data_IF_454870189468
#
_entry.id   IF_454870189468
#
_cell.length_a   1.000
_cell.length_b   1.000
_cell.length_c   1.000
_cell.angle_alpha   90.00
_cell.angle_beta   90.00
_cell.angle_gamma   90.00
#
_symmetry.space_group_name_H-M   'P 1'
#
loop_
_entity.id
_entity.type
_entity.pdbx_description
1 polymer ?
#
# COMPACT_ATOMS: atom_id res chain seq x y z
N UNK A 1 -2.66 15.20 -2.80
CA UNK A 1 -3.71 14.94 -1.65
C UNK A 1 -5.07 15.21 -2.52
N UNK A 2 -5.97 14.59 -1.75
CA UNK A 2 -6.97 14.48 -2.28
C UNK A 2 -7.86 15.80 -2.39
N UNK A 3 -8.65 15.93 -3.77
CA UNK A 3 -9.72 17.06 -3.54
C UNK A 3 -10.71 16.69 -2.70
N UNK A 4 -11.47 17.85 -2.65
CA UNK A 4 -12.59 18.01 -1.71
C UNK A 4 -13.76 16.72 -2.45
N UNK A 5 -13.96 16.71 -3.81
CA UNK A 5 -14.92 15.54 -4.09
C UNK A 5 -14.35 14.22 -3.85
N UNK A 6 -12.77 14.10 -3.97
CA UNK A 6 -12.46 13.06 -3.93
C UNK A 6 -12.47 12.57 -2.71
N UNK A 7 -12.68 13.17 -1.43
CA UNK A 7 -12.67 13.44 -0.03
C UNK A 7 -14.38 13.06 0.04
N UNK A 8 -15.32 13.36 -0.61
CA UNK A 8 -16.48 13.27 -0.41
C UNK A 8 -16.65 11.51 -1.19
N UNK A 9 -16.15 11.64 -2.14
CA UNK A 9 -16.43 9.79 -2.78
C UNK A 9 -15.69 9.18 -1.71
N UNK A 10 -14.77 9.29 -1.14
CA UNK A 10 -14.05 8.21 -0.27
C UNK A 10 -14.72 8.22 0.88
N UNK A 11 -15.21 8.96 1.41
CA UNK A 11 -16.29 8.58 2.46
C UNK A 11 -17.74 7.70 1.96
N UNK A 12 -18.16 8.47 0.75
CA UNK A 12 -19.25 7.25 0.60
C UNK A 12 -18.67 6.07 -0.09
N UNK A 13 -17.90 5.74 -0.39
CA UNK A 13 -16.94 4.71 -1.24
C UNK A 13 -17.03 3.82 0.33
N UNK A 14 -16.78 4.21 1.15
CA UNK A 14 -16.54 3.49 2.55
C UNK A 14 -17.06 3.49 3.08
N UNK A 15 -18.31 3.77 3.58
CA UNK A 15 -20.01 3.46 3.72
C UNK A 15 -20.48 2.74 2.99
N UNK A 16 -20.19 3.00 1.68
CA UNK A 16 -20.97 1.73 1.24
C UNK A 16 -20.32 0.37 1.22
N UNK A 17 -18.81 0.47 1.38
CA UNK A 17 -17.99 -1.13 1.76
C UNK A 17 -18.29 -1.85 2.74
N UNK A 18 -18.27 -0.83 3.78
CA UNK A 18 -18.51 -1.04 5.25
C UNK A 18 -20.30 -1.31 5.29
N UNK A 19 -20.91 -0.92 4.78
CA UNK A 19 -22.58 -1.67 4.82
C UNK A 19 -22.69 -3.03 4.44
N UNK A 20 -21.54 -3.60 2.86
CA UNK A 20 -22.46 -5.00 2.69
C UNK A 20 -21.92 -5.94 3.84
N UNK A 21 -22.55 -6.92 4.34
CA UNK A 21 -21.99 -8.16 4.77
C UNK A 21 -21.10 -8.41 4.33
N UNK A 22 -20.56 -8.50 3.42
CA UNK A 22 -19.55 -9.45 2.84
C UNK A 22 -18.16 -9.08 2.88
N UNK A 23 -18.33 -7.57 3.41
CA UNK A 23 -16.79 -7.18 3.47
C UNK A 23 -16.65 -6.69 4.88
N UNK A 24 -15.71 -7.73 5.65
CA UNK A 24 -15.46 -8.08 6.66
C UNK A 24 -14.38 -6.65 7.10
N UNK A 25 -13.65 -6.47 6.21
CA UNK A 25 -12.74 -5.11 6.38
C UNK A 25 -12.12 -4.57 5.29
N UNK A 26 -11.92 -3.39 4.92
CA UNK A 26 -11.40 -2.60 3.44
C UNK A 26 -10.20 -2.82 3.76
N UNK A 27 -9.67 -4.14 2.87
CA UNK A 27 -7.81 -4.28 2.44
C UNK A 27 -7.90 -4.69 1.14
N UNK A 28 -6.79 -5.05 0.75
CA UNK A 28 -6.45 -5.73 -0.92
C UNK A 28 -7.24 -5.33 -2.03
N UNK A 29 -8.04 -5.63 -2.30
CA UNK A 29 -8.75 -5.57 -3.89
C UNK A 29 -9.63 -4.31 -2.98
N UNK A 30 -10.49 -4.69 -1.99
CA UNK A 30 -11.42 -3.87 -1.75
C UNK A 30 -11.12 -2.22 -1.75
N UNK A 31 -9.73 -2.47 -1.32
CA UNK A 31 -9.11 -0.62 -0.97
C UNK A 31 -8.85 -0.40 -2.78
N UNK A 32 -8.11 -1.01 -2.84
CA UNK A 32 -7.81 -1.06 -4.98
C UNK A 32 -9.21 -0.32 -5.44
N UNK A 33 -10.58 -0.76 -5.21
CA UNK A 33 -11.34 -0.51 -6.18
C UNK A 33 -12.10 0.96 -5.57
N UNK A 34 -12.25 0.80 -3.89
CA UNK A 34 -12.50 2.30 -3.63
C UNK A 34 -11.56 3.38 -3.82
N UNK A 35 -10.07 3.39 -3.95
CA UNK A 35 -9.37 4.23 -4.69
C UNK A 35 -9.14 4.50 -6.20
N UNK A 36 -10.11 3.55 -6.56
CA UNK A 36 -10.12 3.79 -8.38
C UNK A 36 -11.56 4.55 -8.60
N UNK A 37 -12.61 4.24 -7.68
CA UNK A 37 -14.16 4.99 -7.43
C UNK A 37 -13.29 6.47 -7.46
N UNK A 38 -13.09 6.35 -6.41
CA UNK A 38 -12.41 8.08 -5.58
C UNK A 38 -11.76 8.77 -7.02
N UNK A 39 -11.11 8.05 -7.91
CA UNK A 39 -9.73 8.97 -8.58
C UNK A 39 -10.29 8.76 -9.91
N UNK A 40 -11.56 8.30 -10.32
CA UNK A 40 -11.85 7.68 -11.61
C UNK A 40 -11.40 7.45 -12.56
N UNK A 41 -10.82 6.29 -11.62
CA UNK A 41 -10.07 5.47 -12.81
C UNK A 41 -10.38 4.04 -13.14
N UNK A 42 -10.69 3.83 -14.89
CA UNK A 42 -11.01 2.12 -14.67
C UNK A 42 -9.78 1.21 -13.80
N UNK A 43 -11.13 0.20 -13.34
CA UNK A 43 -10.79 -1.03 -12.59
C UNK A 43 -10.95 -2.39 -13.14
N UNK A 44 -9.58 -2.68 -13.54
CA UNK A 44 -9.51 -4.33 -14.51
C UNK A 44 -10.43 -5.39 -13.21
N UNK A 45 -11.38 -6.23 -13.71
CA UNK A 45 -11.73 -7.45 -12.96
C UNK A 45 -11.07 -8.34 -12.41
N UNK A 46 -10.39 -8.43 -11.55
CA UNK A 46 -9.76 -9.53 -11.29
C UNK A 46 -9.45 -10.87 -11.55
N UNK A 47 -10.15 -10.84 -12.02
CA UNK A 47 -10.55 -12.62 -12.62
C UNK A 47 -10.47 -12.99 -13.80
N UNK A 48 -10.33 -11.81 -14.52
CA UNK A 48 -9.59 -11.60 -16.00
C UNK A 48 -8.26 -11.51 -16.00
N UNK A 49 -7.68 -12.21 -15.19
CA UNK A 49 -5.71 -12.23 -14.95
C UNK A 49 -5.56 -10.74 -14.11
N UNK A 50 -4.18 -10.45 -13.76
CA UNK A 50 -3.81 -9.27 -13.52
C UNK A 50 -2.38 -9.85 -12.97
N UNK A 51 -1.17 -9.04 -13.82
CA UNK A 51 -0.19 -8.95 -13.39
C UNK A 51 0.38 -8.22 -12.15
N UNK A 52 1.09 -8.96 -11.14
CA UNK A 52 1.15 -7.81 -10.23
C UNK A 52 2.57 -6.68 -10.60
N UNK A 53 2.41 -5.57 -10.70
CA UNK A 53 3.20 -4.53 -10.53
C UNK A 53 3.05 -3.68 -9.18
N UNK A 54 3.98 -2.94 -9.49
CA UNK A 54 3.81 -2.10 -8.03
C UNK A 54 3.19 -0.87 -7.89
N UNK A 55 2.27 -0.24 -8.62
CA UNK A 55 1.54 0.31 -8.95
C UNK A 55 -0.24 -0.11 -8.86
N UNK A 56 -0.96 -0.49 -8.28
CA UNK A 56 -2.02 -0.74 -8.09
C UNK A 56 -3.05 0.18 -9.01
N UNK A 57 -3.04 0.85 -8.68
CA UNK A 57 -3.68 2.38 -9.68
C UNK A 57 -2.66 2.92 -10.53
N UNK A 58 -3.41 3.52 -11.81
CA UNK A 58 -2.85 4.48 -12.99
C UNK A 58 -3.50 5.57 -13.49
N UNK A 59 -3.57 6.47 -13.02
CA UNK A 59 -4.03 7.58 -13.96
C UNK A 59 -3.03 7.69 -15.52
N UNK A 60 -3.55 7.44 -16.17
CA UNK A 60 -2.85 7.50 -17.68
C UNK A 60 -3.09 9.10 -18.14
N UNK A 61 -3.99 9.44 -17.40
CA UNK A 61 -4.02 11.45 -18.07
C UNK A 61 -2.99 11.89 -17.49
N UNK A 62 -2.53 12.01 -16.21
CA UNK A 62 -1.72 12.26 -15.36
C UNK A 62 -0.28 11.67 -15.07
N UNK A 63 0.02 11.06 -15.71
CA UNK A 63 1.01 9.67 -15.53
C UNK A 63 1.52 9.44 -14.14
N UNK A 64 0.45 9.36 -13.32
CA UNK A 64 0.01 9.37 -11.86
C UNK A 64 -0.19 7.68 -11.24
N UNK A 65 0.90 7.07 -10.75
CA UNK A 65 0.86 5.89 -10.19
C UNK A 65 0.90 5.83 -8.68
N UNK A 66 -0.16 4.94 -8.32
CA UNK A 66 0.04 4.73 -6.47
C UNK A 66 0.34 2.99 -6.23
N UNK A 67 0.67 2.94 -5.61
CA UNK A 67 1.21 1.57 -4.72
C UNK A 67 0.21 1.79 -3.48
N UNK A 68 -0.89 1.15 -3.78
CA UNK A 68 -2.26 0.84 -2.31
C UNK A 68 -2.07 0.03 -1.29
N UNK A 69 -2.03 0.20 -0.20
CA UNK A 69 -2.15 -0.32 1.24
C UNK A 69 -2.53 -0.16 2.22
N UNK A 70 -2.88 -1.09 2.25
CA UNK A 70 -4.44 -0.66 3.73
C UNK A 70 -3.63 -1.42 5.26
N UNK A 71 -3.41 -0.71 6.18
CA UNK A 71 -3.10 -1.33 7.79
C UNK A 71 -4.32 -1.10 8.85
N UNK A 72 -4.51 -1.94 9.56
CA UNK A 72 -5.24 -1.32 10.73
C UNK A 72 -4.40 -0.98 12.08
N UNK A 73 -4.36 -0.23 12.16
CA UNK A 73 -3.82 0.86 13.74
C UNK A 73 -4.40 0.51 15.12
N UNK A 74 -3.57 0.40 16.06
CA UNK A 74 -4.27 0.33 17.12
C UNK A 74 -4.26 2.28 17.73
N UNK A 75 -3.66 3.26 16.84
CA UNK A 75 -3.96 4.49 17.19
C UNK A 75 -3.69 4.95 16.17
N UNK A 76 -4.52 6.23 15.30
CA UNK A 76 -4.42 7.14 14.28
C UNK A 76 -4.47 8.60 14.50
N UNK A 77 -3.98 8.87 15.54
CA UNK A 77 -3.33 9.88 16.14
C UNK A 77 -2.02 10.80 14.84
N UNK A 78 -1.77 12.07 14.87
CA UNK A 78 -1.12 12.72 13.91
C UNK A 78 0.55 12.38 14.71
N UNK A 79 1.36 12.12 13.71
CA UNK A 79 2.93 11.72 14.21
C UNK A 79 2.95 10.59 14.51
N UNK A 80 1.63 9.25 14.68
CA UNK A 80 1.94 7.92 14.79
C UNK A 80 2.85 7.54 13.80
N UNK A 81 3.93 6.72 14.03
CA UNK A 81 4.76 6.43 13.04
C UNK A 81 4.30 4.55 12.83
N UNK A 82 4.03 4.32 11.69
CA UNK A 82 3.73 2.82 11.45
C UNK A 82 4.60 2.09 10.29
N UNK A 83 4.93 0.67 10.13
CA UNK A 83 5.38 0.13 9.11
C UNK A 83 4.42 -0.94 8.59
N UNK A 84 5.06 -0.81 7.20
CA UNK A 84 4.06 -1.60 6.05
C UNK A 84 5.20 -1.97 5.55
N UNK A 85 4.84 -2.86 4.78
CA UNK A 85 5.40 -4.00 3.64
C UNK A 85 5.26 -3.24 2.15
N UNK A 86 6.39 -2.96 1.59
CA UNK A 86 6.31 -2.25 0.40
C UNK A 86 6.91 -3.46 -0.53
N UNK A 87 7.56 -4.30 -0.05
CA UNK A 87 8.18 -5.25 -1.14
C UNK A 87 8.58 -6.54 -0.46
N UNK A 88 8.24 -8.29 -0.93
CA UNK A 88 9.41 -9.08 -0.89
C UNK A 88 10.56 -8.73 -1.46
N UNK A 89 11.54 -8.64 -0.29
CA UNK A 89 12.97 -8.65 -0.50
C UNK A 89 13.95 -10.12 -0.40
N UNK A 90 13.84 -10.63 -1.32
CA UNK A 90 14.72 -11.68 -1.57
C UNK A 90 16.17 -11.35 -1.97
N UNK A 91 16.75 -10.68 -1.19
CA UNK A 91 18.10 -10.10 -2.18
C UNK A 91 19.40 -11.09 -2.09
N UNK A 92 19.36 -11.74 -1.38
CA UNK A 92 20.52 -13.10 -1.29
C UNK A 92 19.67 -14.13 -2.75
N UNK A 93 19.06 -14.32 -2.69
CA UNK A 93 18.61 -15.06 -3.94
C UNK A 93 18.74 -14.02 -5.51
N UNK A 94 18.89 -13.13 -4.93
CA UNK A 94 18.61 -12.14 -6.63
C UNK A 94 20.10 -11.29 -6.69
N UNK A 95 21.06 -11.76 -6.02
CA UNK A 95 22.59 -11.44 -5.55
C UNK A 95 23.00 -10.86 -6.83
N UNK A 96 22.92 -12.36 -7.99
CA UNK A 96 23.95 -11.80 -9.21
C UNK A 96 23.08 -11.15 -9.73
N UNK A 97 21.77 -10.56 -10.03
CA UNK A 97 20.67 -9.89 -11.01
C UNK A 97 21.22 -8.50 -10.35
N UNK A 98 21.48 -8.36 -8.87
CA UNK A 98 22.12 -7.26 -8.10
C UNK A 98 23.56 -6.53 -8.68
N UNK A 99 24.00 -7.51 -9.05
CA UNK A 99 25.91 -7.33 -9.34
C UNK A 99 26.42 -7.54 -8.02
N UNK A 100 25.63 -8.03 -6.96
CA UNK A 100 26.23 -8.33 -6.04
C UNK A 100 26.87 -9.98 -5.60
N UNK A 101 26.96 -10.73 -6.76
CA UNK A 101 26.80 -12.12 -6.83
C UNK A 101 27.55 -12.98 -5.35
N UNK A 102 28.36 -12.47 -4.47
CA UNK A 102 28.78 -12.93 -3.13
C UNK A 102 27.99 -12.39 -1.53
N UNK A 103 26.62 -11.87 -2.27
CA UNK A 103 26.18 -11.39 -1.14
C UNK A 103 25.24 -12.56 -0.37
N UNK A 104 25.37 -12.55 0.94
CA UNK A 104 24.95 -13.31 1.96
C UNK A 104 24.17 -13.21 3.26
N UNK A 105 23.83 -13.99 4.23
CA UNK A 105 23.23 -13.40 5.37
C UNK A 105 24.78 -12.71 6.24
N UNK A 106 25.66 -13.22 6.30
CA UNK A 106 27.29 -12.89 6.74
C UNK A 106 27.79 -11.50 6.61
N UNK A 107 27.44 -11.46 5.52
CA UNK A 107 27.85 -9.71 4.41
C UNK A 107 27.10 -8.82 5.60
N UNK A 108 28.10 -8.14 5.54
CA UNK A 108 28.14 -6.62 6.52
C UNK A 108 26.59 -5.57 6.25
N UNK A 109 26.29 -5.37 7.44
CA UNK A 109 25.28 -4.34 7.46
C UNK A 109 24.94 -3.66 5.87
N UNK A 110 25.65 -2.57 5.79
CA UNK A 110 26.28 -1.62 4.77
C UNK A 110 26.05 -2.57 3.10
N UNK A 111 26.61 -3.86 3.10
CA UNK A 111 26.57 -4.80 2.14
C UNK A 111 24.69 -4.94 1.81
N UNK A 112 24.52 -5.93 2.93
CA UNK A 112 23.29 -6.05 2.75
C UNK A 112 21.84 -4.83 2.74
N UNK A 113 22.58 -3.78 3.02
CA UNK A 113 21.62 -2.42 2.78
C UNK A 113 21.80 -1.72 1.57
N UNK A 114 22.93 -2.19 0.94
CA UNK A 114 23.19 -1.41 -0.43
C UNK A 114 22.01 -2.39 -1.46
N UNK A 115 22.09 -3.67 -1.28
CA UNK A 115 21.43 -4.59 -2.15
C UNK A 115 20.05 -4.43 -1.95
N UNK A 116 19.35 -4.23 -0.54
CA UNK A 116 17.98 -3.55 -0.23
C UNK A 116 17.55 -2.60 -1.06
N UNK A 117 18.58 -1.39 -0.79
CA UNK A 117 18.14 -0.39 -1.58
C UNK A 117 17.93 -0.29 -3.12
N UNK A 118 19.15 -0.80 -3.66
CA UNK A 118 19.17 -1.57 -5.38
C UNK A 118 17.74 -2.46 -5.52
N UNK A 119 17.80 -3.25 -4.90
CA UNK A 119 16.17 -3.82 -5.34
C UNK A 119 15.48 -3.37 -5.09
N UNK A 120 14.86 -2.53 -3.98
CA UNK A 120 13.61 -1.71 -4.35
C UNK A 120 13.71 -0.62 -5.34
N UNK A 121 15.08 0.21 -5.62
CA UNK A 121 15.07 0.92 -6.63
C UNK A 121 14.55 0.64 -8.42
N UNK A 122 15.34 -0.88 -8.35
CA UNK A 122 15.02 -1.11 -9.48
C UNK A 122 13.68 -1.44 -9.89
N UNK A 123 13.03 -2.02 -8.78
CA UNK A 123 11.42 -2.23 -8.38
C UNK A 123 10.43 -1.31 -9.03
N UNK A 124 10.94 0.10 -8.76
CA UNK A 124 10.51 1.07 -8.76
C UNK A 124 10.43 1.69 -10.07
N UNK A 125 11.49 1.72 -10.49
CA UNK A 125 12.06 1.79 -11.78
C UNK A 125 11.48 1.04 -13.15
N UNK A 126 11.45 -0.07 -12.92
CA UNK A 126 11.30 -1.51 -13.92
C UNK A 126 9.54 -0.82 -13.74
N UNK A 127 8.78 -0.86 -12.87
CA UNK A 127 7.46 -0.85 -13.06
C UNK A 127 6.88 0.72 -13.54
N UNK A 128 7.43 1.65 -13.05
CA UNK A 128 7.58 3.20 -13.93
C UNK A 128 7.09 3.41 -15.28
N UNK A 129 8.57 2.20 -16.14
CA UNK A 129 9.10 2.21 -17.00
C UNK A 129 7.36 1.40 -17.56
N UNK A 130 6.77 0.07 -16.95
CA UNK A 130 5.93 -0.70 -17.47
C UNK A 130 4.79 -0.64 -17.19
N UNK A 131 4.70 0.68 -16.49
CA UNK A 131 3.18 1.40 -16.89
C UNK A 131 2.87 2.75 -16.63
N UNK A 132 4.04 3.24 -17.79
CA UNK A 132 4.35 4.52 -17.70
C UNK A 132 3.71 5.95 -17.18
N UNK A 133 4.46 5.09 -15.92
CA UNK A 133 4.30 5.86 -14.53
C UNK A 133 5.20 7.42 -14.53
N UNK A 134 5.15 8.68 -13.94
CA UNK A 134 6.09 9.72 -14.25
C UNK A 134 5.83 10.45 -12.72
N UNK A 135 4.72 9.98 -12.15
CA UNK A 135 4.01 10.36 -10.99
C UNK A 135 4.10 9.45 -9.69
N UNK A 136 4.82 9.18 -8.83
CA UNK A 136 5.07 7.82 -8.25
C UNK A 136 4.76 8.39 -6.18
N UNK A 137 3.45 7.78 -6.20
CA UNK A 137 2.68 7.83 -4.99
C UNK A 137 2.71 6.51 -4.13
N UNK A 138 3.12 6.31 -2.82
CA UNK A 138 2.01 5.17 -1.99
C UNK A 138 0.79 6.12 -1.23
N UNK A 139 -0.25 5.15 -1.92
CA UNK A 139 -1.39 5.33 -1.24
C UNK A 139 -2.41 5.01 0.05
N UNK A 140 -2.06 5.22 1.47
CA UNK A 140 -2.54 4.43 2.47
C UNK A 140 -3.79 4.84 2.93
N UNK A 141 -4.54 3.71 3.55
CA UNK A 141 -5.63 4.01 4.35
C UNK A 141 -5.40 2.97 5.34
N UNK A 142 -5.33 4.03 6.43
CA UNK A 142 -5.14 3.63 7.93
C UNK A 142 -7.07 3.09 8.14
N UNK A 143 -7.15 2.07 9.25
CA UNK A 143 -8.27 2.24 9.73
C UNK A 143 -7.75 2.18 11.68
N UNK A 144 -8.97 2.13 12.35
CA UNK A 144 -9.06 1.26 13.70
C UNK A 144 -9.46 -0.15 13.69
N UNK A 145 -9.60 -1.04 14.77
CA UNK A 145 -10.23 -2.07 14.77
C UNK A 145 -11.93 -2.50 14.69
N UNK A 146 -12.36 -1.39 15.02
CA UNK A 146 -13.43 -1.01 15.22
C UNK A 146 -13.99 -0.55 13.63
N UNK A 147 -13.71 0.15 12.54
CA UNK A 147 -13.67 0.26 11.44
C UNK A 147 -14.64 1.34 11.43
N UNK A 148 -14.70 2.11 12.49
CA UNK A 148 -15.03 3.94 12.31
C UNK A 148 -14.49 5.05 11.94
N UNK A 149 -13.13 4.61 12.01
CA UNK A 149 -12.00 5.58 12.36
C UNK A 149 -11.04 5.24 11.00
N UNK A 150 -11.07 6.37 9.62
CA UNK A 150 -10.24 6.12 9.16
C UNK A 150 -9.42 6.92 8.78
N UNK A 151 -8.29 6.98 8.00
CA UNK A 151 -6.89 8.13 7.90
C UNK A 151 -6.40 7.68 6.62
N UNK A 152 -6.72 8.28 5.42
CA UNK A 152 -5.91 8.69 4.29
C UNK A 152 -4.80 9.41 4.36
N UNK A 153 -3.47 8.61 4.00
CA UNK A 153 -2.18 9.45 3.79
C UNK A 153 -1.85 8.68 2.49
N UNK A 154 -1.23 9.89 1.38
CA UNK A 154 -0.15 10.24 0.85
C UNK A 154 1.33 10.25 0.81
N UNK A 155 1.78 9.70 0.23
CA UNK A 155 3.42 10.00 0.46
C UNK A 155 4.34 9.80 -0.77
N UNK A 156 5.29 10.44 -1.28
CA UNK A 156 6.14 10.47 -2.61
C UNK A 156 6.71 9.76 -2.49
N UNK A 157 6.80 8.64 -3.42
CA UNK A 157 7.59 7.40 -3.81
C UNK A 157 8.44 7.76 -4.88
N UNK A 158 9.40 8.04 -4.37
CA UNK A 158 10.78 8.34 -4.88
C UNK A 158 11.93 6.99 -4.84
N UNK A 159 13.13 6.56 -5.89
CA UNK A 159 13.72 6.02 -5.80
C UNK A 159 14.54 6.16 -4.32
N UNK A 160 15.19 5.50 -3.70
CA UNK A 160 15.70 5.80 -2.71
C UNK A 160 17.50 5.78 -2.30
N UNK A 161 18.04 7.01 -1.91
CA UNK A 161 19.45 7.45 -2.13
C UNK A 161 20.17 6.35 -1.04
N UNK A 162 20.95 5.29 -1.52
CA UNK A 162 21.52 5.00 -0.65
C UNK A 162 22.31 5.34 0.47
N UNK A 163 22.75 6.53 0.27
CA UNK A 163 24.65 7.20 0.91
C UNK A 163 23.71 7.93 1.91
N UNK A 164 22.21 8.05 2.30
CA UNK A 164 21.67 8.56 3.57
C UNK A 164 21.62 7.71 4.78
N UNK A 165 21.43 6.18 4.35
CA UNK A 165 21.25 5.12 5.53
C UNK A 165 22.39 5.13 5.97
N UNK A 166 22.14 4.59 7.45
CA UNK A 166 22.89 3.55 8.35
C UNK A 166 22.50 2.45 8.39
N UNK A 167 23.27 1.12 8.27
CA UNK A 167 22.48 0.40 8.28
C UNK A 167 22.78 -0.73 9.72
N UNK A 168 22.08 -1.32 10.80
CA UNK A 168 22.52 -1.98 11.41
C UNK A 168 21.50 -2.97 11.89
N UNK A 169 21.78 -4.43 12.24
CA UNK A 169 20.78 -5.37 13.09
C UNK A 169 20.18 -4.53 14.46
N UNK A 170 19.07 -5.04 14.26
CA UNK A 170 18.18 -4.69 15.24
C UNK A 170 18.66 -5.64 16.38
N UNK A 171 18.47 -5.47 17.71
CA UNK A 171 18.97 -6.01 18.74
C UNK A 171 17.68 -6.85 18.99
N UNK A 172 17.88 -8.26 19.07
CA UNK A 172 16.92 -9.26 19.96
C UNK A 172 16.88 -8.63 21.50
N UNK A 173 15.52 -7.94 22.05
CA UNK A 173 15.36 -7.71 23.21
C UNK A 173 15.75 -8.81 24.46
N UNK A 174 15.30 -10.04 24.10
CA UNK A 174 14.84 -10.57 25.00
C UNK A 174 16.45 -11.72 25.63
N UNK A 175 17.55 -11.74 24.16
CA UNK A 175 18.92 -12.13 24.49
C UNK A 175 20.30 -11.16 24.03
N UNK A 176 19.16 -10.31 23.70
CA UNK A 176 20.48 -8.77 23.65
C UNK A 176 21.49 -9.27 22.37
N UNK A 177 21.38 -10.22 21.52
CA UNK A 177 22.14 -10.72 20.33
C UNK A 177 21.55 -10.02 19.37
N UNK A 178 22.49 -10.74 17.83
CA UNK A 178 21.36 -9.98 16.85
C UNK A 178 20.29 -10.06 16.95
N UNK A 179 19.50 -9.56 16.27
CA UNK A 179 17.61 -9.71 16.05
C UNK A 179 17.41 -9.88 14.44
N UNK A 180 16.43 -10.12 14.14
CA UNK A 180 15.74 -10.96 12.85
C UNK A 180 15.75 -9.82 11.73
N UNK A 181 16.06 -8.37 11.93
CA UNK A 181 15.43 -7.51 11.04
C UNK A 181 16.90 -6.78 11.25
N UNK A 182 17.18 -6.37 9.83
CA UNK A 182 18.39 -5.37 9.57
C UNK A 182 17.55 -4.17 9.29
N UNK A 183 17.61 -2.80 10.23
CA UNK A 183 17.08 -1.42 9.79
C UNK A 183 18.30 -0.64 9.31
N UNK A 184 17.59 0.28 8.46
CA UNK A 184 18.28 1.50 7.60
C UNK A 184 17.42 2.79 8.03
N UNK A 185 18.24 3.24 8.87
CA UNK A 185 18.25 5.02 9.10
C UNK A 185 18.61 5.61 8.76
N UNK A 186 17.76 7.12 8.78
CA UNK A 186 18.38 8.31 8.64
C UNK A 186 18.54 9.12 9.40
N UNK A 187 19.30 9.92 10.05
CA UNK A 187 19.56 10.59 11.07
C UNK A 187 19.04 10.03 12.75
N UNK A 188 19.17 9.01 12.41
CA UNK A 188 18.60 7.89 13.78
C UNK A 188 17.64 7.63 13.91
N UNK A 189 16.64 7.58 12.82
CA UNK A 189 15.70 7.40 13.04
C UNK A 189 15.28 6.07 11.84
N UNK A 190 14.29 5.21 12.14
CA UNK A 190 14.80 4.09 11.46
C UNK A 190 13.22 4.41 10.28
N UNK A 191 13.98 4.23 8.90
CA UNK A 191 13.20 4.79 7.98
C UNK A 191 12.83 2.87 7.11
N UNK A 192 13.68 2.08 7.28
CA UNK A 192 13.77 0.92 6.32
C UNK A 192 13.81 -0.62 7.20
N UNK A 193 13.21 -1.97 7.55
CA UNK A 193 12.88 -2.97 8.00
C UNK A 193 13.26 -3.93 7.21
N UNK A 194 14.09 -4.54 7.00
CA UNK A 194 14.45 -5.99 6.34
C UNK A 194 14.63 -7.35 7.18
N UNK A 195 13.50 -7.72 6.96
CA UNK A 195 13.52 -9.41 8.04
C UNK A 195 14.06 -10.47 7.22
N UNK A 196 15.02 -11.24 7.58
CA UNK A 196 15.85 -12.19 6.76
C UNK A 196 14.67 -13.57 6.10
N UNK A 197 14.39 -13.83 7.28
CA UNK A 197 13.34 -14.75 7.42
C UNK A 197 12.15 -14.86 6.52
N UNK A 198 11.27 -13.92 6.67
CA UNK A 198 10.17 -13.56 5.45
C UNK A 198 10.31 -13.01 4.43
N UNK A 199 11.75 -12.75 4.58
CA UNK A 199 12.08 -12.26 2.84
C UNK A 199 10.87 -10.35 2.54
N UNK A 200 10.72 -9.96 3.33
CA UNK A 200 9.93 -8.50 3.36
C UNK A 200 10.88 -7.24 3.54
N UNK A 201 10.25 -6.22 3.02
CA UNK A 201 11.28 -4.96 3.32
C UNK A 201 9.65 -3.99 3.73
N UNK A 202 10.25 -3.62 4.66
CA UNK A 202 9.26 -2.63 6.00
C UNK A 202 9.63 -1.64 4.97
N UNK A 203 8.82 -0.61 5.44
CA UNK A 203 9.22 1.22 4.99
C UNK A 203 8.20 1.84 6.25
N UNK A 204 8.88 2.76 6.98
CA UNK A 204 8.61 3.43 8.25
C UNK A 204 7.90 4.65 7.64
N UNK A 205 6.38 5.34 8.11
CA UNK A 205 5.48 6.25 7.55
C UNK A 205 5.15 6.89 8.97
N UNK A 206 5.12 8.12 8.77
CA UNK A 206 4.40 8.91 9.47
C UNK A 206 3.62 9.58 9.91
N UNK A 207 1.93 9.50 10.38
CA UNK A 207 0.72 10.12 9.99
C UNK A 207 1.17 11.51 9.77
N UNK A 208 0.74 12.13 8.41
CA UNK A 208 0.89 13.48 8.48
C UNK A 208 -0.59 14.46 8.91
N UNK A 209 0.02 15.39 9.53
CA UNK A 209 -1.14 16.54 10.37
C UNK A 209 -2.53 16.80 9.20
N UNK A 210 -1.51 16.91 7.97
CA UNK A 210 -2.54 16.73 6.75
C UNK A 210 -3.25 15.88 6.31
N UNK A 211 -3.24 15.04 6.32
CA UNK A 211 -3.59 13.23 6.74
C UNK A 211 -5.64 13.85 6.24
N UNK A 212 -6.39 12.81 5.29
CA UNK A 212 -7.67 13.16 5.15
C UNK A 212 -8.36 12.02 6.49
N UNK A 213 -9.21 12.55 7.31
CA UNK A 213 -8.97 12.00 8.66
C UNK A 213 -10.80 11.59 8.32
N UNK A 214 -11.86 10.58 8.27
CA UNK A 214 -13.01 10.47 7.95
C UNK A 214 -13.61 9.47 9.55
N UNK A 215 -14.40 10.07 9.45
CA UNK A 215 -15.49 9.11 11.30
C UNK A 215 -16.72 8.74 10.24
N UNK A 216 -16.75 7.18 10.53
CA UNK A 216 -17.66 6.75 9.85
C UNK A 216 -18.67 6.34 11.11
N UNK A 217 -19.94 5.69 10.70
CA UNK A 217 -21.42 5.11 11.64
C UNK A 217 -21.59 3.58 10.81
N UNK A 218 -21.27 2.58 11.37
CA UNK A 218 -20.64 1.45 10.66
C UNK A 218 -22.53 0.62 10.66
N UNK A 219 -23.16 0.83 9.94
CA UNK A 219 -24.55 0.30 9.59
C UNK A 219 -24.22 -0.66 8.42
N UNK A 220 -24.65 -2.04 8.53
CA UNK A 220 -24.66 -2.75 7.70
C UNK A 220 -26.08 -3.21 7.35
N UNK A 221 -26.43 -3.56 6.05
CA UNK A 221 -27.08 -4.13 5.76
C UNK A 221 -27.08 -5.74 6.15
N UNK A 222 -28.89 -5.69 5.98
CA UNK A 222 -29.15 -7.58 6.59
C UNK A 222 -28.72 -8.26 4.93
N UNK A 223 -28.97 -9.43 5.05
CA UNK A 223 -27.95 -10.11 3.86
C UNK A 223 -29.24 -10.24 2.48
N UNK A 224 -30.46 -10.13 3.14
CA UNK A 224 -32.04 -9.78 1.80
C UNK A 224 -31.71 -8.61 0.80
N UNK A 225 -31.62 -7.51 2.27
CA UNK A 225 -31.56 -5.96 1.85
C UNK A 225 -30.00 -6.01 0.95
N UNK A 226 -29.07 -6.53 0.99
CA UNK A 226 -27.77 -6.69 0.31
C UNK A 226 -28.09 -6.98 -1.07
N UNK A 227 -28.99 -8.04 -1.41
CA UNK A 227 -28.79 -9.23 -2.51
C UNK A 227 -29.77 -8.62 -3.26
N UNK A 228 -31.07 -7.94 -2.28
CA UNK A 228 -31.79 -7.16 -3.51
C UNK A 228 -31.65 -6.15 -3.93
N UNK A 229 -30.88 -5.22 -3.16
CA UNK A 229 -30.29 -3.93 -3.63
C UNK A 229 -29.51 -4.61 -5.02
N UNK A 230 -28.27 -5.46 -4.88
CA UNK A 230 -26.98 -5.95 -5.72
C UNK A 230 -27.89 -6.15 -7.10
N UNK A 231 -29.05 -6.64 -6.78
CA UNK A 231 -29.45 -7.72 -7.92
C UNK A 231 -30.52 -6.55 -8.49
N UNK A 232 -31.05 -5.75 -7.81
CA UNK A 232 -31.86 -4.79 -9.15
C UNK A 232 -30.78 -3.37 -9.55
N UNK A 233 -29.71 -3.15 -8.71
CA UNK A 233 -28.84 -2.22 -9.79
C UNK A 233 -28.04 -3.12 -10.66
N UNK A 234 -27.76 -4.16 -11.27
CA UNK A 234 -27.62 -5.15 -12.22
C UNK A 234 -28.54 -5.59 -13.02
N UNK A 235 -29.47 -5.38 -12.77
CA UNK A 235 -30.84 -5.56 -13.59
C UNK A 235 -30.65 -4.06 -13.96
N UNK A 236 -30.63 -3.22 -14.04
CA UNK A 236 -30.52 -1.74 -14.37
C UNK A 236 -29.44 -1.41 -14.95
N UNK A 237 -28.17 -1.93 -15.11
CA UNK A 237 -27.53 -2.05 -15.60
C UNK A 237 -27.30 -2.39 -16.92
N UNK A 238 -27.95 -4.13 -16.82
CA UNK A 238 -27.81 -4.99 -18.02
C UNK A 238 -29.09 -4.25 -18.97
N UNK A 239 -30.38 -3.88 -18.51
CA UNK A 239 -31.03 -3.10 -19.19
C UNK A 239 -30.88 -1.98 -20.21
N UNK A 240 -29.86 -1.30 -19.34
CA UNK A 240 -29.43 0.03 -19.89
C UNK A 240 -28.69 -0.06 -20.65
N UNK A 241 -27.87 -1.34 -21.13
CA UNK A 241 -26.79 -1.93 -21.93
C UNK A 241 -27.30 -2.06 -23.24
N UNK A 242 -28.73 -2.64 -23.07
CA UNK A 242 -29.36 -2.88 -24.09
C UNK A 242 -29.71 -1.98 -25.30
N UNK A 243 -29.85 -0.83 -24.93
CA UNK A 243 -30.04 0.45 -25.16
C UNK A 243 -29.02 1.73 -26.05
N UNK A 244 -28.17 0.64 -26.34
CA UNK A 244 -27.36 1.74 -26.75
C UNK A 244 -26.85 0.90 -28.26
N UNK A 245 -27.07 1.83 -29.23
CA UNK A 245 -26.98 0.95 -30.47
C UNK A 245 -25.33 1.51 -30.86
#
# INVERSE_FOLDING_TARGET
MLTNDETKRLKQAILAAIASPLIGSIEDYSWEAIFHYIKNIPLSDPALGRSKLLYDAVDSKTASGWSLKSLQLNSLTTDNTFLFVIQRADIIKKAIQLGVPSLNLQSSPAQLGTAIIQHWNEKIRSSQTAQNVINSYEGILLKNREGNEYVYCEYPLNPLDPNVFSWAWAIDKKTGGVGAGLQGSIAGKTQLVWYKNQKQLFRSRTIPAAAIRLRIERTRLTIDRYVETIFAALQTQTNTQDFVP
#
